data_IF_465187088293
#
_entry.id   IF_465187088293
#
_cell.length_a   1.000
_cell.length_b   1.000
_cell.length_c   1.000
_cell.angle_alpha   90.00
_cell.angle_beta   90.00
_cell.angle_gamma   90.00
#
_symmetry.space_group_name_H-M   'P 1'
#
loop_
_entity.id
_entity.type
_entity.pdbx_description
1 polymer ?
#
# COMPACT_ATOMS: atom_id res chain seq x y z
N UNK A 1 -13.66 6.46 -9.52
CA UNK A 1 -12.23 6.68 -9.46
C UNK A 1 -12.02 5.59 -8.99
N UNK A 2 -10.84 4.76 -9.04
CA UNK A 2 -10.29 4.71 -8.52
C UNK A 2 -9.03 4.95 -7.56
N UNK A 3 -8.85 4.57 -6.45
CA UNK A 3 -8.08 5.56 -5.01
C UNK A 3 -6.82 4.80 -5.63
N UNK A 4 -5.66 6.08 -5.88
CA UNK A 4 -4.29 5.89 -5.79
C UNK A 4 -3.58 6.14 -4.69
N UNK A 5 -2.19 5.29 -4.25
CA UNK A 5 -1.56 5.67 -3.59
C UNK A 5 -0.16 5.44 -3.78
N UNK A 6 0.37 6.91 -3.60
CA UNK A 6 1.60 7.60 -4.14
C UNK A 6 2.66 7.03 -2.67
N UNK A 7 3.56 6.44 -2.48
CA UNK A 7 4.92 6.36 -1.79
C UNK A 7 6.15 6.39 -1.50
N UNK A 8 6.80 7.55 -1.32
CA UNK A 8 8.55 7.38 -1.38
C UNK A 8 9.02 5.74 -0.86
N UNK A 9 9.54 4.54 -1.53
CA UNK A 9 10.76 3.67 -1.04
C UNK A 9 11.89 3.39 -2.13
N UNK A 10 12.94 2.83 -1.57
CA UNK A 10 14.27 3.11 -1.61
C UNK A 10 14.46 4.58 -2.68
N UNK A 11 14.18 5.56 -2.19
CA UNK A 11 14.49 7.22 -3.17
C UNK A 11 13.41 7.09 -4.31
N UNK A 12 12.77 5.87 -4.42
CA UNK A 12 11.47 5.80 -5.55
C UNK A 12 9.98 5.62 -5.53
N UNK A 13 9.76 7.20 -6.62
CA UNK A 13 8.09 7.09 -6.23
C UNK A 13 7.65 5.99 -6.72
N UNK A 14 6.36 5.28 -5.90
CA UNK A 14 6.10 3.49 -6.00
C UNK A 14 4.42 4.16 -6.08
N UNK A 15 3.63 3.70 -7.10
CA UNK A 15 2.15 4.50 -7.05
C UNK A 15 1.33 2.35 -6.67
N UNK A 16 0.59 2.76 -6.02
CA UNK A 16 -0.27 1.37 -5.75
C UNK A 16 -1.78 1.71 -5.73
N UNK A 17 -2.16 1.41 -7.04
CA UNK A 17 -4.00 1.70 -7.00
C UNK A 17 -4.70 0.31 -5.61
N UNK A 18 -5.75 1.00 -5.28
CA UNK A 18 -6.46 0.57 -4.35
C UNK A 18 -7.09 0.12 -5.30
N UNK A 19 -7.27 -1.29 -5.86
CA UNK A 19 -8.30 -2.07 -6.21
C UNK A 19 -9.37 -2.44 -5.22
N UNK A 20 -9.29 -3.13 -4.16
CA UNK A 20 -10.57 -3.19 -3.34
C UNK A 20 -10.64 -2.40 -1.67
N UNK A 21 -10.98 -1.70 -1.30
CA UNK A 21 -11.41 -1.47 0.17
C UNK A 21 -12.98 -1.97 0.65
N UNK A 22 -12.57 -2.77 1.47
CA UNK A 22 -13.93 -3.54 2.16
C UNK A 22 -13.30 -3.12 3.76
N UNK A 23 -14.46 -2.41 4.58
CA UNK A 23 -14.63 -2.32 5.74
C UNK A 23 -13.30 -2.09 6.25
N UNK A 24 -11.81 -2.57 6.67
CA UNK A 24 -10.64 -2.38 7.45
C UNK A 24 -10.06 -2.99 6.06
N UNK A 25 -9.92 -3.35 5.20
CA UNK A 25 -8.66 -4.40 4.67
C UNK A 25 -8.98 -3.60 3.13
N UNK A 26 -7.63 -3.08 3.00
CA UNK A 26 -7.23 -2.20 1.48
C UNK A 26 -6.14 -3.72 0.55
N UNK A 27 -6.85 -3.84 -0.49
CA UNK A 27 -5.93 -4.27 -1.72
C UNK A 27 -5.25 -3.67 -2.34
N UNK A 28 -3.98 -3.37 -2.66
CA UNK A 28 -3.36 -2.62 -3.79
C UNK A 28 -2.61 -3.06 -4.25
N UNK A 29 -2.28 -2.64 -5.48
CA UNK A 29 -1.66 -3.62 -6.81
C UNK A 29 -0.50 -2.63 -7.20
N UNK A 30 0.88 -2.24 -7.71
CA UNK A 30 1.13 -1.51 -8.12
C UNK A 30 1.24 -1.66 -9.14
N UNK A 31 1.69 -0.21 -9.28
CA UNK A 31 0.96 0.61 -11.07
C UNK A 31 2.46 0.51 -11.47
N UNK A 32 2.22 0.35 -13.07
CA UNK A 32 3.42 0.95 -13.66
C UNK A 32 4.79 0.31 -13.27
N UNK A 33 4.92 -0.49 -12.99
CA UNK A 33 6.73 -1.41 -12.66
C UNK A 33 6.82 -2.41 -13.25
N UNK A 34 7.65 -2.23 -14.42
CA UNK A 34 7.56 -3.26 -15.38
C UNK A 34 8.92 -4.42 -15.28
N UNK A 35 10.11 -3.62 -14.64
CA UNK A 35 10.93 -4.62 -14.01
C UNK A 35 10.93 -5.00 -12.48
N UNK A 36 10.63 -5.75 -11.99
CA UNK A 36 10.79 -6.15 -10.66
C UNK A 36 11.05 -7.92 -10.03
N UNK A 37 12.33 -7.43 -10.19
CA UNK A 37 13.29 -8.70 -9.88
C UNK A 37 14.87 -8.72 -8.78
N UNK A 38 15.08 -9.55 -8.19
CA UNK A 38 16.54 -9.45 -7.43
C UNK A 38 16.03 -8.54 -6.37
N UNK A 39 17.21 -7.04 -6.06
CA UNK A 39 17.40 -6.14 -4.80
C UNK A 39 16.41 -5.63 -5.58
N UNK A 40 15.99 -5.07 -6.13
CA UNK A 40 14.91 -4.26 -6.80
C UNK A 40 13.51 -4.33 -6.66
N UNK A 41 13.77 -5.76 -5.62
CA UNK A 41 12.11 -6.21 -6.09
C UNK A 41 11.15 -5.66 -5.17
N UNK A 42 10.08 -4.77 -5.89
CA UNK A 42 9.11 -4.27 -5.12
C UNK A 42 7.78 -5.33 -4.77
N UNK A 43 7.08 -5.45 -3.91
CA UNK A 43 5.80 -6.01 -3.85
C UNK A 43 4.62 -5.33 -4.88
N UNK A 44 4.44 -6.84 -5.95
CA UNK A 44 3.67 -6.19 -6.51
C UNK A 44 1.76 -5.64 -5.78
N UNK A 45 1.74 -6.86 -5.18
CA UNK A 45 0.12 -6.81 -4.36
C UNK A 45 0.51 -6.70 -3.37
N UNK A 46 -0.26 -5.83 -2.24
CA UNK A 46 -0.24 -5.13 -0.98
C UNK A 46 -1.81 -5.56 -0.55
N UNK A 47 -1.85 -6.58 1.08
CA UNK A 47 -3.22 -6.64 1.44
C UNK A 47 -2.93 -5.80 3.00
N UNK A 48 -3.33 -4.58 3.21
CA UNK A 48 -3.38 -3.98 4.75
C UNK A 48 -4.59 -3.93 4.70
N UNK A 49 -4.64 -4.52 6.41
CA UNK A 49 -5.87 -4.88 7.08
C UNK A 49 -5.43 -4.09 8.31
N UNK A 50 -7.13 -3.17 8.72
CA UNK A 50 -6.93 -3.21 10.30
C UNK A 50 -7.16 -4.04 11.34
N UNK A 51 -6.54 -4.34 12.23
CA UNK A 51 -6.79 -5.33 13.75
C UNK A 51 -6.88 -4.83 14.52
N UNK A 52 -8.42 -4.58 15.40
CA UNK A 52 -8.15 -3.28 15.84
C UNK A 52 -8.14 -1.51 15.90
N UNK A 53 -6.54 -1.70 16.72
CA UNK A 53 -6.15 -0.01 16.15
C UNK A 53 -4.75 -0.28 15.86
N UNK A 54 -4.51 -1.58 15.02
CA UNK A 54 -3.06 -1.71 14.58
C UNK A 54 -3.39 -1.80 13.51
N UNK A 55 -2.74 -1.58 12.38
CA UNK A 55 -2.75 -2.19 10.90
C UNK A 55 -1.77 -3.50 10.11
N UNK A 56 -1.95 -4.62 9.78
CA UNK A 56 -0.85 -5.42 9.32
C UNK A 56 -1.16 -5.67 8.15
N UNK A 57 -0.04 -5.87 7.86
CA UNK A 57 0.35 -6.42 6.01
C UNK A 57 0.65 -7.69 6.30
N UNK A 58 0.64 -8.17 4.74
CA UNK A 58 0.35 -9.31 4.76
C UNK A 58 2.32 -9.90 4.15
N UNK A 59 2.88 -8.29 3.86
CA UNK A 59 4.30 -8.38 3.66
C UNK A 59 5.52 -8.42 4.76
N UNK A 60 5.26 -9.56 5.57
CA UNK A 60 6.80 -9.47 6.96
C UNK A 60 7.69 -8.55 6.47
N UNK A 61 8.35 -8.91 5.35
CA UNK A 61 9.94 -7.96 4.79
C UNK A 61 10.04 -6.83 4.22
N UNK A 62 9.25 -6.28 4.31
CA UNK A 62 8.72 -4.97 3.69
C UNK A 62 8.79 -3.68 4.60
N UNK A 63 8.91 -4.11 6.22
CA UNK A 63 8.10 -3.04 7.24
C UNK A 63 8.10 -1.41 6.60
N UNK A 64 8.89 -1.06 6.05
CA UNK A 64 8.98 0.74 5.63
C UNK A 64 8.04 0.92 4.45
N UNK A 65 8.05 0.01 4.00
CA UNK A 65 7.19 -0.25 2.83
C UNK A 65 5.83 0.24 3.27
N UNK A 66 5.34 -0.86 3.57
CA UNK A 66 4.24 -1.13 4.69
C UNK A 66 3.79 0.44 5.75
N UNK A 67 4.37 0.48 6.75
CA UNK A 67 4.73 1.68 7.30
C UNK A 67 4.07 3.09 6.28
N UNK A 68 4.96 3.46 5.22
CA UNK A 68 4.30 4.59 4.30
C UNK A 68 3.15 4.24 3.53
N UNK A 69 2.71 3.11 2.90
CA UNK A 69 1.54 2.89 3.03
C UNK A 69 0.30 3.18 3.48
N UNK A 70 0.80 2.54 4.95
CA UNK A 70 -0.25 2.34 5.88
C UNK A 70 -0.64 3.55 6.54
N UNK A 71 0.43 5.22 6.52
CA UNK A 71 0.49 6.19 6.68
C UNK A 71 -0.76 7.43 5.85
N UNK A 72 -0.19 6.62 4.29
CA UNK A 72 -1.01 7.24 3.41
C UNK A 72 -2.53 6.82 3.60
N UNK A 73 -3.13 5.35 3.71
CA UNK A 73 -4.23 4.74 4.07
C UNK A 73 -5.17 5.51 5.59
N UNK A 74 -4.00 5.88 6.36
CA UNK A 74 -4.53 6.63 7.69
C UNK A 74 -4.79 8.34 7.37
N UNK A 75 -3.99 8.70 6.83
CA UNK A 75 -3.98 10.30 6.47
C UNK A 75 -5.60 10.55 5.03
N UNK A 76 -5.84 9.65 4.58
CA UNK A 76 -6.89 9.12 3.47
C UNK A 76 -8.02 8.90 4.70
N UNK A 77 -8.63 9.46 5.59
CA UNK A 77 -9.86 9.71 5.85
C UNK A 77 -11.31 10.04 4.49
N UNK A 78 -12.10 9.43 4.17
CA UNK A 78 -13.05 9.76 3.54
C UNK A 78 -13.73 10.04 4.19
N UNK A 79 -13.55 11.83 4.25
CA UNK A 79 -14.77 12.50 4.73
C UNK A 79 -16.16 11.88 4.41
N UNK A 80 -16.73 11.82 5.81
CA UNK A 80 -18.23 10.91 5.49
C UNK A 80 -18.38 11.79 5.24
N UNK A 81 -19.47 11.76 3.91
CA UNK A 81 -20.55 12.98 3.21
C UNK A 81 -21.39 11.82 3.33
#
# INVERSE_FOLDING_TARGET
MALKIMVLYKEAPLVYDVTRQEDDIYQLRLFGQKENSGDDYVPEKVIIRKKGKIWVSDLENYPELVNSLTAEILQFKPEQL
#
